data_IF_852490567445
#
_entry.id   IF_852490567445
#
_cell.length_a   1.000
_cell.length_b   1.000
_cell.length_c   1.000
_cell.angle_alpha   90.00
_cell.angle_beta   90.00
_cell.angle_gamma   90.00
#
_symmetry.space_group_name_H-M   'P 1'
#
loop_
_entity.id
_entity.type
_entity.pdbx_description
1 polymer ?
#
# COMPACT_ATOMS: atom_id res chain seq x y z
N UNK A 1 -2.41 21.34 -11.45
CA UNK A 1 -1.34 21.17 -10.97
C UNK A 1 -0.97 20.56 -9.60
N UNK A 2 -2.01 19.93 -8.46
CA UNK A 2 -1.57 19.11 -7.71
C UNK A 2 -1.43 17.63 -8.07
N UNK A 3 -2.73 17.10 -9.16
CA UNK A 3 -2.82 16.13 -9.90
C UNK A 3 -1.61 15.46 -10.95
N UNK A 4 -0.67 16.61 -11.07
CA UNK A 4 0.53 16.24 -12.28
C UNK A 4 1.76 15.76 -10.80
N UNK A 5 1.99 16.52 -9.81
CA UNK A 5 2.93 16.09 -8.58
C UNK A 5 2.26 14.66 -8.40
N UNK A 6 1.53 14.13 -7.97
CA UNK A 6 1.29 12.47 -7.34
C UNK A 6 1.37 11.60 -8.70
N UNK A 7 1.44 12.12 -9.93
CA UNK A 7 1.93 11.11 -11.09
C UNK A 7 3.43 10.85 -11.07
N UNK A 8 3.84 11.78 -10.87
CA UNK A 8 5.48 11.82 -10.84
C UNK A 8 6.08 11.35 -9.61
N UNK A 9 5.08 11.75 -8.31
CA UNK A 9 6.16 10.56 -6.97
C UNK A 9 5.26 9.48 -6.78
N UNK A 10 4.26 8.93 -7.62
CA UNK A 10 3.62 8.00 -7.03
C UNK A 10 2.51 7.31 -8.12
N UNK A 11 2.75 5.55 -8.28
CA UNK A 11 1.94 5.00 -9.39
C UNK A 11 1.00 4.40 -8.42
N UNK A 12 -0.50 4.53 -8.97
CA UNK A 12 -1.48 4.04 -8.24
C UNK A 12 -1.57 2.59 -8.24
N UNK A 13 -2.00 1.53 -7.55
CA UNK A 13 -1.84 0.23 -7.70
C UNK A 13 -3.05 -0.03 -6.74
N UNK A 14 -3.89 -1.76 -7.50
CA UNK A 14 -4.68 -2.21 -6.91
C UNK A 14 -4.20 -3.45 -5.86
N UNK A 15 -3.09 -3.98 -5.80
CA UNK A 15 -2.46 -4.98 -5.25
C UNK A 15 -1.09 -4.23 -4.77
N UNK A 16 -0.59 -5.17 -4.08
CA UNK A 16 0.40 -5.16 -2.90
C UNK A 16 1.90 -5.38 -3.32
N UNK A 17 1.47 -5.01 -4.72
CA UNK A 17 3.14 -5.36 -5.70
C UNK A 17 2.82 -4.11 -6.30
N UNK A 18 4.39 -3.79 -7.05
CA UNK A 18 4.70 -2.28 -8.02
C UNK A 18 4.06 -2.68 -9.10
N UNK A 19 3.50 -1.73 -10.12
CA UNK A 19 2.47 -1.89 -11.22
C UNK A 19 3.93 -2.10 -12.52
N UNK A 20 5.22 -1.74 -11.72
CA UNK A 20 6.31 -2.04 -12.69
C UNK A 20 7.21 -3.48 -12.55
N UNK A 21 6.35 -4.02 -11.71
CA UNK A 21 6.95 -5.63 -11.28
C UNK A 21 6.03 -6.21 -12.03
N UNK A 22 6.99 -7.59 -13.10
CA UNK A 22 6.52 -8.56 -13.95
C UNK A 22 5.26 -9.52 -12.95
N UNK A 23 4.99 -9.58 -11.50
CA UNK A 23 4.12 -10.27 -10.90
C UNK A 23 3.04 -9.29 -10.55
N UNK A 24 2.96 -8.19 -11.27
CA UNK A 24 1.69 -7.27 -11.06
C UNK A 24 0.54 -7.70 -11.93
N UNK A 25 -0.63 -8.07 -11.98
CA UNK A 25 -1.91 -8.75 -12.51
C UNK A 25 -2.42 -7.39 -13.28
N UNK A 26 -2.30 -6.78 -13.85
CA UNK A 26 -2.81 -5.84 -14.68
C UNK A 26 -4.43 -6.11 -14.99
N UNK A 27 -4.58 -7.29 -15.75
CA UNK A 27 -5.83 -7.69 -16.30
C UNK A 27 -6.38 -8.38 -14.94
N UNK A 28 -5.84 -8.14 -14.13
CA UNK A 28 -6.98 -8.54 -12.10
C UNK A 28 -7.95 -7.09 -12.44
N UNK A 29 -7.10 -6.08 -12.76
CA UNK A 29 -7.52 -4.47 -11.97
C UNK A 29 -8.72 -4.75 -12.44
N UNK A 30 -9.57 -3.58 -11.87
CA UNK A 30 -11.06 -3.52 -11.53
C UNK A 30 -11.27 -2.30 -12.07
N UNK A 31 -12.13 -1.80 -12.37
CA UNK A 31 -12.60 -0.17 -12.73
C UNK A 31 -13.24 0.18 -11.91
N UNK A 32 -13.46 1.28 -11.09
CA UNK A 32 -13.61 1.74 -10.16
C UNK A 32 -15.08 1.72 -10.51
N UNK A 33 -15.80 1.70 -9.14
CA UNK A 33 -17.40 2.32 -9.55
C UNK A 33 -17.89 2.35 -8.24
N UNK A 34 -18.01 3.99 -8.10
CA UNK A 34 -18.68 4.68 -7.10
C UNK A 34 -20.57 4.40 -7.18
N UNK A 35 -20.81 3.66 -7.93
CA UNK A 35 -22.18 2.99 -7.55
C UNK A 35 -22.05 1.31 -7.05
N UNK A 36 -21.43 0.31 -7.56
CA UNK A 36 -20.56 -0.60 -7.33
C UNK A 36 -20.76 -0.53 -6.07
N UNK A 37 -19.67 0.10 -5.73
CA UNK A 37 -19.80 0.52 -4.38
C UNK A 37 -21.08 0.98 -3.03
N UNK A 38 -21.81 1.78 -3.90
CA UNK A 38 -23.48 2.11 -3.32
C UNK A 38 -24.24 0.97 -3.07
N UNK A 39 -24.29 0.37 -4.15
CA UNK A 39 -24.98 -0.52 -4.32
C UNK A 39 -24.51 -2.11 -3.29
N UNK A 40 -23.24 -2.41 -3.07
CA UNK A 40 -22.89 -3.20 -2.40
C UNK A 40 -23.55 -2.55 -0.81
N UNK A 41 -22.89 -1.15 -0.42
CA UNK A 41 -23.39 -0.56 0.83
C UNK A 41 -24.69 -1.01 0.93
N UNK A 42 -25.83 -0.64 -0.16
CA UNK A 42 -27.23 -0.94 0.49
C UNK A 42 -27.47 -2.55 0.44
N UNK A 43 -27.00 -3.13 -0.46
CA UNK A 43 -27.11 -4.32 -0.11
C UNK A 43 -26.95 -5.48 1.28
N UNK A 44 -25.61 -4.72 2.09
CA UNK A 44 -25.57 -5.11 3.40
C UNK A 44 -26.54 -4.77 4.63
N UNK A 45 -26.66 -5.98 5.42
CA UNK A 45 -27.68 -6.18 6.34
C UNK A 45 -27.67 -5.55 7.36
N UNK A 46 -26.27 -5.49 7.82
CA UNK A 46 -25.50 -4.25 8.67
C UNK A 46 -24.68 -3.54 8.59
N UNK A 47 -25.95 -2.25 8.07
CA UNK A 47 -24.88 -0.83 8.03
C UNK A 47 -24.01 -0.28 9.55
N UNK A 48 -22.85 -0.03 9.69
CA UNK A 48 -22.18 0.96 10.59
C UNK A 48 -23.21 2.02 10.70
N UNK A 49 -23.60 2.06 12.03
CA UNK A 49 -24.82 3.13 12.71
C UNK A 49 -24.05 4.40 13.09
N UNK A 50 -23.10 4.32 13.28
CA UNK A 50 -21.86 5.63 13.78
C UNK A 50 -21.16 5.64 12.58
N UNK A 51 -20.66 6.79 12.82
CA UNK A 51 -19.19 7.51 11.72
C UNK A 51 -18.32 6.39 11.84
N UNK A 52 -17.32 6.19 10.57
CA UNK A 52 -16.43 5.80 10.30
C UNK A 52 -15.51 6.43 11.09
N UNK A 53 -13.83 5.67 11.64
CA UNK A 53 -13.11 6.34 12.29
C UNK A 53 -11.36 5.76 11.17
N UNK A 54 -11.22 6.87 10.38
CA UNK A 54 -9.98 6.68 9.14
C UNK A 54 -8.95 7.12 10.49
N UNK A 55 -8.27 6.26 10.76
CA UNK A 55 -6.36 7.15 11.59
C UNK A 55 -5.68 7.76 10.29
N UNK A 56 -5.23 8.30 10.71
CA UNK A 56 -3.96 8.61 9.64
C UNK A 56 -2.68 9.71 10.69
N UNK A 57 -1.83 9.28 10.34
CA UNK A 57 -0.37 9.78 10.67
C UNK A 57 -0.38 11.40 10.72
N UNK A 58 -0.35 12.38 11.11
CA UNK A 58 -0.56 13.67 11.10
C UNK A 58 0.62 14.37 10.90
N UNK A 59 1.60 13.61 10.76
CA UNK A 59 3.03 14.72 10.46
C UNK A 59 3.38 14.12 9.36
N UNK A 60 2.69 13.53 8.09
CA UNK A 60 2.65 13.31 7.14
C UNK A 60 1.42 14.53 6.27
N UNK A 61 1.96 15.50 5.57
CA UNK A 61 0.97 16.00 5.34
C UNK A 61 0.14 15.16 3.64
N UNK A 62 0.73 14.59 3.21
CA UNK A 62 0.48 13.65 1.66
C UNK A 62 -0.80 12.45 2.16
N UNK A 63 -0.03 11.85 3.29
CA UNK A 63 -1.15 11.04 3.91
C UNK A 63 -2.53 11.66 4.07
N UNK A 64 -2.09 12.36 5.32
CA UNK A 64 -3.27 13.58 5.71
C UNK A 64 -4.20 14.02 4.72
N UNK A 65 -3.99 14.73 3.42
CA UNK A 65 -4.74 14.54 2.09
C UNK A 65 -5.61 13.74 1.89
N UNK A 66 -4.64 12.40 1.36
CA UNK A 66 -5.12 11.41 0.84
C UNK A 66 -6.15 10.77 2.05
N UNK A 67 -5.94 10.61 3.22
CA UNK A 67 -6.80 10.12 4.16
C UNK A 67 -8.46 10.70 4.65
N UNK A 68 -8.21 12.21 4.44
CA UNK A 68 -9.57 13.43 4.12
C UNK A 68 -10.09 12.84 2.35
N UNK A 69 -9.68 12.60 1.30
CA UNK A 69 -10.02 12.49 -0.33
C UNK A 69 -10.88 11.09 0.42
N UNK A 70 -10.39 10.05 0.70
CA UNK A 70 -10.81 8.51 1.22
C UNK A 70 -11.76 8.94 2.09
N UNK A 71 -11.79 8.96 2.77
CA UNK A 71 -12.91 9.38 3.65
C UNK A 71 -14.14 10.73 3.32
N UNK A 72 -14.16 11.75 3.02
CA UNK A 72 -14.89 12.15 1.88
C UNK A 72 -15.58 11.54 0.57
N UNK A 73 -14.97 10.51 -0.12
CA UNK A 73 -15.10 9.91 -1.10
C UNK A 73 -16.11 8.55 0.10
N UNK A 74 -15.62 7.91 0.38
CA UNK A 74 -16.79 7.12 1.63
C UNK A 74 -18.40 7.81 1.73
N UNK A 75 -18.03 8.84 2.78
CA UNK A 75 -19.04 9.78 3.16
C UNK A 75 -20.09 10.28 1.85
N UNK A 76 -19.35 10.65 1.10
CA UNK A 76 -20.33 10.99 -0.03
C UNK A 76 -21.04 9.36 -1.20
N UNK A 77 -20.74 8.27 -0.96
CA UNK A 77 -21.21 6.88 -1.23
C UNK A 77 -21.75 6.31 -0.39
N UNK A 78 -22.19 7.51 0.74
CA UNK A 78 -23.07 6.63 2.15
C UNK A 78 -22.48 6.12 3.25
N UNK A 79 -21.26 5.83 3.01
CA UNK A 79 -20.34 5.48 4.36
C UNK A 79 -19.89 6.47 5.04
N UNK A 80 -20.67 6.87 6.03
CA UNK A 80 -20.38 8.45 7.23
C UNK A 80 -19.14 7.54 7.40
N UNK A 81 -17.81 8.99 6.83
CA UNK A 81 -16.35 8.52 7.76
C UNK A 81 -15.54 9.67 7.98
N UNK A 82 -15.27 9.57 8.90
CA UNK A 82 -14.17 11.25 9.61
C UNK A 82 -12.69 10.78 9.53
N UNK A 83 -11.83 11.47 9.18
CA UNK A 83 -10.54 10.99 9.34
C UNK A 83 -9.87 11.72 10.63
N UNK A 84 -9.21 11.14 11.60
CA UNK A 84 -8.41 11.14 12.73
C UNK A 84 -7.44 11.41 13.14
N UNK A 85 -6.56 12.67 12.75
CA UNK A 85 -5.43 12.88 12.56
C UNK A 85 -4.05 12.82 13.87
N UNK A 86 -3.64 11.96 13.88
CA UNK A 86 -2.77 11.46 14.81
C UNK A 86 -1.34 11.74 15.13
N UNK A 87 -0.49 12.76 15.98
CA UNK A 87 1.23 12.24 16.02
C UNK A 87 1.62 10.90 15.79
N UNK A 88 2.73 10.35 15.35
CA UNK A 88 3.44 9.68 15.45
C UNK A 88 3.11 8.38 16.76
N UNK A 89 3.32 9.06 17.56
CA UNK A 89 3.26 8.43 19.14
C UNK A 89 1.81 7.85 19.19
N UNK A 90 1.21 8.63 19.60
CA UNK A 90 -0.35 8.60 19.62
C UNK A 90 -1.18 7.63 18.49
N UNK A 91 -1.09 7.87 17.06
CA UNK A 91 -0.64 6.67 15.94
C UNK A 91 -0.77 5.65 16.41
N UNK A 92 0.67 5.33 16.56
CA UNK A 92 1.13 3.85 16.96
C UNK A 92 0.45 3.29 18.03
N UNK A 93 -0.25 3.96 18.91
CA UNK A 93 -0.57 3.77 20.47
C UNK A 93 -2.09 2.95 20.05
N UNK A 94 -2.58 4.06 19.08
CA UNK A 94 -4.04 3.89 19.23
C UNK A 94 -3.84 2.19 17.99
N UNK A 95 -3.17 2.36 16.88
CA UNK A 95 -3.11 0.99 16.44
C UNK A 95 -2.71 -0.44 17.01
N UNK A 96 -1.86 -0.11 18.00
CA UNK A 96 -1.52 -0.94 19.01
C UNK A 96 -2.92 -1.64 20.14
N UNK A 97 -3.89 -0.70 19.89
CA UNK A 97 -5.16 -0.59 21.21
C UNK A 97 -6.00 -1.03 20.18
N UNK A 98 -6.36 -1.09 18.84
CA UNK A 98 -7.42 -1.65 18.13
C UNK A 98 -8.18 -0.14 17.95
N UNK A 99 -7.65 0.63 18.14
CA UNK A 99 -8.57 1.93 18.63
C UNK A 99 -9.59 2.58 16.96
N UNK A 100 -9.58 2.32 15.65
CA UNK A 100 -9.76 2.38 14.80
C UNK A 100 -10.84 1.30 13.97
N UNK A 101 -11.46 2.26 13.07
CA UNK A 101 -12.17 1.67 12.21
C UNK A 101 -11.59 0.91 11.12
N UNK A 102 -10.46 1.88 10.39
CA UNK A 102 -9.79 1.94 9.05
C UNK A 102 -8.45 2.34 9.52
N UNK A 103 -7.17 2.52 9.10
CA UNK A 103 -6.40 3.14 9.23
C UNK A 103 -5.34 3.12 7.45
N UNK A 104 -4.97 4.67 7.51
CA UNK A 104 -4.67 4.69 6.56
C UNK A 104 -2.52 4.78 6.89
N UNK A 105 -2.30 3.82 6.51
CA UNK A 105 -0.63 3.51 6.88
C UNK A 105 0.91 3.34 5.59
N UNK A 106 2.03 3.54 5.28
CA UNK A 106 2.34 3.30 4.69
C UNK A 106 3.49 2.21 5.12
N UNK A 107 3.87 1.07 4.75
CA UNK A 107 4.75 0.06 4.79
C UNK A 107 5.87 0.09 3.63
N UNK A 108 6.97 -0.35 3.86
CA UNK A 108 8.11 -0.72 3.13
C UNK A 108 8.04 -2.33 2.82
N UNK A 109 8.16 -2.74 2.13
CA UNK A 109 7.66 -4.59 1.01
C UNK A 109 9.07 -4.57 0.75
N UNK A 110 9.23 -5.73 0.92
CA UNK A 110 10.85 -6.64 0.81
C UNK A 110 10.69 -6.61 -0.79
N UNK A 111 11.91 -7.00 -1.32
CA UNK A 111 11.95 -7.15 -2.94
C UNK A 111 11.18 -8.34 -3.71
N UNK A 112 10.59 -9.26 -2.82
CA UNK A 112 9.61 -10.49 -2.90
C UNK A 112 8.31 -9.84 -3.01
N UNK A 113 7.58 -8.75 -1.96
CA UNK A 113 6.54 -8.53 -2.15
C UNK A 113 6.01 -8.79 -1.20
N UNK A 114 6.33 -9.24 -0.04
CA UNK A 114 5.90 -10.49 1.18
C UNK A 114 5.21 -9.67 2.12
N UNK A 115 4.12 -9.66 1.91
CA UNK A 115 2.68 -8.81 2.87
C UNK A 115 2.55 -9.97 4.38
N UNK A 116 3.32 -10.79 4.63
CA UNK A 116 3.12 -11.42 6.01
C UNK A 116 2.73 -10.91 6.99
N UNK A 117 3.80 -9.73 7.43
CA UNK A 117 3.28 -9.08 8.40
C UNK A 117 2.26 -8.01 8.62
N UNK A 118 1.64 -7.84 7.72
CA UNK A 118 -0.04 -7.31 7.90
C UNK A 118 -1.23 -8.21 7.57
N UNK A 119 -0.96 -9.53 7.02
CA UNK A 119 -2.10 -10.12 6.89
C UNK A 119 -2.02 -12.07 7.17
N UNK A 120 -1.10 -11.96 7.39
CA UNK A 120 -0.93 -13.45 8.17
C UNK A 120 -1.59 -13.34 9.48
N UNK A 121 -1.91 -14.34 9.98
CA UNK A 121 -2.73 -14.75 11.44
C UNK A 121 -1.44 -14.12 12.52
N UNK A 122 -1.30 -13.09 12.86
CA UNK A 122 -0.64 -12.88 14.30
C UNK A 122 0.65 -12.31 13.58
N UNK A 123 0.82 -11.88 12.60
CA UNK A 123 1.44 -10.72 11.38
C UNK A 123 2.02 -9.56 12.34
N UNK A 124 2.93 -8.69 12.42
CA UNK A 124 3.22 -8.01 13.17
C UNK A 124 2.86 -6.70 12.66
N UNK A 125 2.57 -6.40 11.69
CA UNK A 125 1.61 -4.92 11.51
C UNK A 125 0.40 -5.47 11.29
N UNK A 126 -0.29 -6.80 11.59
CA UNK A 126 -1.61 -6.94 11.72
C UNK A 126 -2.58 -6.25 12.64
N UNK A 127 -2.42 -5.08 12.74
CA UNK A 127 -3.47 -4.40 13.67
C UNK A 127 -4.94 -4.53 13.20
N UNK A 128 -5.12 -4.72 12.19
CA UNK A 128 -6.63 -5.24 12.23
C UNK A 128 -7.05 -6.55 12.88
N UNK A 129 -6.25 -7.94 13.39
CA UNK A 129 -6.34 -8.76 13.89
C UNK A 129 -7.06 -9.86 12.55
N UNK A 130 -6.46 -9.44 11.03
CA UNK A 130 -6.93 -10.24 10.24
C UNK A 130 -6.55 -11.67 10.61
N UNK A 131 -7.45 -13.04 10.64
CA UNK A 131 -7.19 -14.08 10.97
C UNK A 131 -8.02 -14.91 9.78
N UNK A 132 -7.35 -15.58 8.64
CA UNK A 132 -7.66 -16.63 7.80
C UNK A 132 -7.00 -17.55 7.27
N UNK A 133 -7.47 -18.67 7.16
CA UNK A 133 -6.34 -19.87 6.73
C UNK A 133 -5.98 -19.71 5.70
N UNK A 134 -7.47 -19.89 4.73
CA UNK A 134 -7.35 -19.62 3.27
C UNK A 134 -5.68 -18.34 3.04
N UNK A 135 -6.00 -16.76 3.81
CA UNK A 135 -4.85 -16.43 3.33
C UNK A 135 -3.86 -16.83 3.78
N UNK A 136 -3.33 -17.51 5.32
CA UNK A 136 -2.17 -17.90 5.88
C UNK A 136 -1.44 -19.00 4.81
N UNK A 137 -2.30 -19.92 3.88
CA UNK A 137 -2.17 -20.51 2.87
C UNK A 137 -1.40 -19.55 1.85
N UNK A 138 -2.29 -18.82 1.18
CA UNK A 138 -1.51 -18.15 0.18
C UNK A 138 -0.62 -17.48 0.26
N UNK A 139 -0.22 -17.09 1.25
CA UNK A 139 1.06 -16.59 1.70
C UNK A 139 1.83 -17.10 1.60
N UNK A 140 2.00 -18.42 2.47
CA UNK A 140 2.76 -19.44 3.03
C UNK A 140 3.48 -19.77 1.17
N UNK A 141 2.12 -20.23 0.27
CA UNK A 141 2.38 -20.43 -1.33
C UNK A 141 3.42 -19.57 -1.95
N UNK A 142 2.91 -18.24 -1.66
CA UNK A 142 3.91 -17.10 -2.33
C UNK A 142 5.36 -17.44 -1.92
N UNK A 143 5.61 -17.80 -0.98
CA UNK A 143 6.64 -17.66 -0.45
C UNK A 143 7.78 -18.96 -0.54
N UNK A 144 7.12 -20.34 -0.15
CA UNK A 144 7.21 -21.25 -0.89
C UNK A 144 7.36 -22.35 -2.09
N UNK A 145 6.24 -21.37 -2.81
CA UNK A 145 5.54 -22.22 -3.86
C UNK A 145 6.38 -22.50 -4.83
N UNK A 146 6.74 -23.59 -5.70
CA UNK A 146 7.17 -24.02 -7.38
C UNK A 146 6.54 -22.97 -8.67
N UNK A 147 5.07 -22.59 -8.28
CA UNK A 147 4.97 -21.49 -9.16
C UNK A 147 4.44 -20.38 -8.41
N UNK A 148 5.64 -19.31 -8.02
CA UNK A 148 5.25 -18.11 -7.85
C UNK A 148 4.22 -17.15 -7.84
N UNK A 149 4.10 -16.99 -9.15
CA UNK A 149 3.41 -15.93 -10.07
C UNK A 149 2.13 -16.76 -10.05
N UNK A 150 1.25 -17.18 -10.46
CA UNK A 150 -0.09 -18.21 -10.20
C UNK A 150 -0.53 -18.02 -8.62
N UNK A 151 0.64 -18.69 -7.60
CA UNK A 151 0.58 -17.81 -6.00
C UNK A 151 0.07 -17.06 -5.53
N UNK A 152 0.86 -16.23 -6.64
CA UNK A 152 0.86 -14.59 -5.86
C UNK A 152 -0.59 -13.79 -6.90
N UNK A 153 -1.12 -14.61 -7.81
CA UNK A 153 -2.19 -14.29 -8.73
C UNK A 153 -3.64 -14.80 -7.61
N UNK A 154 -2.93 -15.37 -6.85
CA UNK A 154 -4.58 -16.33 -6.31
C UNK A 154 -4.54 -15.41 -5.16
N UNK A 155 -3.31 -14.72 -4.65
CA UNK A 155 -3.39 -13.80 -3.31
C UNK A 155 -3.72 -12.76 -3.64
N UNK A 156 -3.81 -11.75 -4.88
CA UNK A 156 -4.21 -10.82 -5.60
C UNK A 156 -6.14 -10.93 -5.56
N UNK A 157 -6.09 -11.82 -6.11
CA UNK A 157 -7.62 -12.19 -6.40
C UNK A 157 -8.49 -12.88 -4.75
N UNK A 158 -8.06 -12.76 -3.75
CA UNK A 158 -8.25 -13.04 -2.34
C UNK A 158 -8.77 -12.12 -1.85
N UNK A 159 -7.12 -10.96 -1.78
CA UNK A 159 -7.79 -9.72 -1.81
C UNK A 159 -8.26 -8.60 -2.56
N UNK A 160 -8.94 -8.93 -3.03
CA UNK A 160 -9.59 -7.94 -4.02
C UNK A 160 -11.28 -8.51 -3.51
N UNK A 161 -11.50 -9.89 -3.11
CA UNK A 161 -12.72 -10.51 -2.47
C UNK A 161 -13.12 -10.11 -1.39
N UNK A 162 -11.99 -10.38 -0.43
CA UNK A 162 -12.11 -10.08 1.27
C UNK A 162 -11.74 -8.72 1.93
N UNK A 163 -11.17 -8.08 0.62
CA UNK A 163 -10.16 -6.48 1.17
C UNK A 163 -10.01 -6.04 2.80
N UNK A 164 -8.80 -7.24 3.02
CA UNK A 164 -8.46 -7.03 4.38
C UNK A 164 -7.48 -5.76 4.33
N UNK A 165 -6.78 -5.80 2.86
CA UNK A 165 -6.26 -4.39 2.89
C UNK A 165 -6.43 -3.66 2.17
N UNK A 166 -6.57 -2.54 1.38
CA UNK A 166 -6.98 -1.72 -0.02
C UNK A 166 -5.86 -0.87 -0.37
N UNK A 167 -4.31 -1.39 -1.35
CA UNK A 167 -3.53 -0.75 -1.48
C UNK A 167 -3.72 0.53 -2.51
N UNK A 168 -3.00 1.46 -2.47
CA UNK A 168 -3.32 2.78 -2.93
C UNK A 168 -2.00 3.43 -3.86
N UNK A 169 -1.27 3.51 -3.99
CA UNK A 169 0.07 3.83 -4.74
C UNK A 169 0.92 2.98 -3.99
N UNK A 170 2.16 2.85 -5.32
CA UNK A 170 3.63 2.86 -4.81
C UNK A 170 4.26 4.57 -4.87
N UNK A 171 4.95 4.28 -3.93
CA UNK A 171 5.62 5.75 -3.85
C UNK A 171 7.33 5.75 -4.91
N UNK A 172 7.39 6.62 -5.83
CA UNK A 172 8.55 6.46 -6.59
C UNK A 172 9.54 7.28 -5.94
N UNK A 173 11.38 6.23 -5.40
CA UNK A 173 12.20 6.92 -4.81
C UNK A 173 12.99 6.99 -6.02
N UNK A 174 13.99 8.62 -5.60
CA UNK A 174 14.19 9.03 -7.22
C UNK A 174 15.73 8.54 -5.61
N UNK A 175 17.02 8.60 -6.77
CA UNK A 175 18.57 9.08 -6.47
C UNK A 175 18.83 10.10 -6.97
N UNK A 176 19.43 10.97 -5.93
CA UNK A 176 20.40 12.39 -7.14
C UNK A 176 21.57 11.88 -6.95
N UNK A 177 22.42 12.25 -8.22
CA UNK A 177 23.89 12.26 -8.33
C UNK A 177 24.10 12.59 -9.38
N UNK A 178 25.50 13.35 -9.27
CA UNK A 178 26.01 14.27 -9.89
C UNK A 178 26.59 13.12 -11.45
N UNK A 179 26.31 13.30 -12.34
CA UNK A 179 25.86 12.40 -13.81
C UNK A 179 27.58 12.75 -13.99
N UNK A 180 28.19 13.92 -14.42
CA UNK A 180 29.65 14.03 -14.43
C UNK A 180 30.48 13.21 -13.80
N UNK A 181 30.07 13.17 -12.32
CA UNK A 181 31.09 12.42 -11.39
C UNK A 181 31.08 11.17 -11.40
N UNK A 182 29.79 10.56 -11.23
CA UNK A 182 29.47 9.34 -11.43
C UNK A 182 28.39 8.83 -12.56
N UNK A 183 28.79 7.41 -13.10
CA UNK A 183 27.76 6.54 -14.40
C UNK A 183 28.14 5.46 -14.33
N UNK A 184 26.67 4.92 -14.44
CA UNK A 184 26.72 3.32 -14.36
C UNK A 184 25.97 2.84 -13.06
N UNK A 185 25.72 3.94 -12.27
CA UNK A 185 24.95 3.80 -10.55
C UNK A 185 23.39 3.24 -11.36
N UNK A 186 22.83 2.14 -10.64
CA UNK A 186 21.49 1.48 -10.95
C UNK A 186 20.93 0.94 -9.26
N UNK A 187 20.40 2.58 -9.21
CA UNK A 187 19.52 2.14 -7.50
C UNK A 187 18.38 1.50 -7.85
N UNK A 188 18.00 1.04 -6.89
CA UNK A 188 16.68 0.46 -6.49
C UNK A 188 15.90 0.58 -4.48
N UNK A 189 15.11 0.99 -5.27
CA UNK A 189 14.27 1.23 -4.07
C UNK A 189 14.64 0.40 -2.53
N UNK A 190 14.45 -0.84 -2.99
CA UNK A 190 14.91 -1.43 -1.72
C UNK A 190 16.65 -1.43 -1.39
N UNK A 191 17.88 -1.29 -2.86
CA UNK A 191 19.10 -0.99 -2.47
C UNK A 191 19.27 0.02 -3.04
N UNK A 192 19.50 1.26 -2.57
CA UNK A 192 20.24 2.71 -3.08
C UNK A 192 21.46 2.84 -3.65
N UNK A 193 22.33 1.42 -3.13
CA UNK A 193 23.82 1.26 -3.69
C UNK A 193 23.99 0.17 -4.53
N UNK A 194 22.40 -0.67 -4.84
CA UNK A 194 22.54 -1.55 -5.69
C UNK A 194 23.72 -0.92 -7.05
N UNK A 195 24.41 -2.49 -7.61
CA UNK A 195 25.23 -1.97 -8.45
C UNK A 195 26.86 -1.04 -8.41
N UNK A 196 27.10 -0.49 -6.80
CA UNK A 196 28.15 0.25 -6.65
C UNK A 196 29.37 -0.13 -6.98
N UNK A 197 29.63 -1.59 -7.18
CA UNK A 197 30.32 -2.42 -7.85
C UNK A 197 30.74 -2.40 -9.82
N UNK A 198 30.10 -1.62 -10.28
CA UNK A 198 29.98 -1.52 -11.65
C UNK A 198 30.00 0.32 -11.71
N UNK A 199 29.81 1.22 -10.97
CA UNK A 199 29.71 2.89 -11.13
C UNK A 199 31.40 3.21 -11.58
N UNK A 200 31.76 3.99 -12.49
CA UNK A 200 33.00 4.66 -12.97
C UNK A 200 32.44 6.17 -12.02
N UNK A 201 33.95 6.37 -11.70
CA UNK A 201 33.90 7.91 -11.26
C UNK A 201 34.57 8.82 -11.99
N UNK A 202 34.47 9.62 -12.51
CA UNK A 202 35.36 10.47 -13.43
C UNK A 202 35.80 11.66 -11.89
N UNK A 203 36.88 11.88 -11.94
CA UNK A 203 36.97 13.15 -11.38
C UNK A 203 37.59 14.24 -12.00
N UNK A 204 37.07 15.44 -11.92
CA UNK A 204 37.66 16.58 -12.78
C UNK A 204 39.10 16.71 -12.26
N UNK A 205 39.94 16.77 -13.47
CA UNK A 205 41.52 17.23 -12.80
C UNK A 205 41.21 19.01 -12.82
N UNK A 206 41.86 19.46 -11.86
CA UNK A 206 41.74 20.62 -10.86
C UNK A 206 42.99 21.43 -12.19
#
# INVERSE_FOLDING_TARGET
>A
QRQMCIRDSAKAAQFPVSPASPLYPADLEQTDSVVAFTDALNACETRPSRTLRLLVNSENSFKVSMARQIAAAFTAAGAATETVELPWEEYTAALAAGRFDLYYGEVRLTADWDVSSLLATGGSLNYGGWSDLQCDQLLEGCRSGGNREAAFRGLCRYLQSQAPILPICFKTVSTLYESDVLEGLTPTAAEPFYGLENISIHLRAN
#
